data_IF_940995479726
#
_entry.id   IF_940995479726
#
_cell.length_a   1.000
_cell.length_b   1.000
_cell.length_c   1.000
_cell.angle_alpha   90.00
_cell.angle_beta   90.00
_cell.angle_gamma   90.00
#
_symmetry.space_group_name_H-M   'P 1'
#
loop_
_entity.id
_entity.type
_entity.pdbx_description
1 polymer ?
#
# COMPACT_ATOMS: atom_id res chain seq x y z
N UNK A 1 -13.64 10.98 -7.67
CA UNK A 1 -12.60 10.75 -8.73
C UNK A 1 -12.11 9.21 -9.15
N UNK A 2 -11.83 8.75 -10.21
CA UNK A 2 -11.50 7.72 -11.01
C UNK A 2 -9.78 7.16 -10.46
N UNK A 3 -9.73 5.77 -10.52
CA UNK A 3 -8.02 5.22 -9.79
C UNK A 3 -7.02 5.58 -11.53
N UNK A 4 -6.12 5.42 -11.14
CA UNK A 4 -4.86 5.49 -12.23
C UNK A 4 -5.57 4.41 -13.33
N UNK A 5 -5.64 2.59 -13.22
CA UNK A 5 -6.49 2.11 -13.49
C UNK A 5 -7.35 2.25 -14.32
N UNK A 6 -8.52 3.17 -14.07
CA UNK A 6 -9.71 3.61 -15.03
C UNK A 6 -9.00 4.50 -15.68
N UNK A 7 -8.22 5.63 -15.75
CA UNK A 7 -7.83 6.39 -16.07
C UNK A 7 -6.80 5.81 -17.52
N UNK A 8 -6.38 4.92 -16.88
CA UNK A 8 -5.10 4.38 -18.50
C UNK A 8 -6.53 3.61 -19.10
N UNK A 9 -6.98 2.52 -18.69
CA UNK A 9 -7.83 2.40 -19.67
C UNK A 9 -8.72 2.51 -20.32
N UNK A 10 -9.27 4.24 -19.85
CA UNK A 10 -10.36 5.31 -21.03
C UNK A 10 -8.80 5.77 -21.70
N UNK A 11 -8.10 6.38 -21.54
CA UNK A 11 -7.06 6.83 -22.31
C UNK A 11 -6.80 5.58 -23.44
N UNK A 12 -6.14 4.29 -23.19
CA UNK A 12 -5.86 3.12 -24.44
C UNK A 12 -7.21 3.10 -25.12
N UNK A 13 -8.28 3.09 -24.89
CA UNK A 13 -9.75 2.71 -25.39
C UNK A 13 -10.50 4.03 -26.10
N UNK A 14 -9.52 5.37 -26.02
CA UNK A 14 -10.24 6.36 -26.56
C UNK A 14 -11.36 7.14 -25.78
N UNK A 15 -11.80 6.67 -24.27
CA UNK A 15 -12.92 7.06 -23.51
C UNK A 15 -12.71 8.42 -23.30
N UNK A 16 -14.00 9.16 -23.10
CA UNK A 16 -13.57 10.34 -22.47
C UNK A 16 -13.10 10.44 -21.23
N UNK A 17 -12.28 11.20 -20.59
CA UNK A 17 -11.44 11.59 -18.76
C UNK A 17 -12.55 13.56 -18.91
N UNK A 18 -13.23 13.53 -18.17
CA UNK A 18 -13.98 14.31 -18.10
C UNK A 18 -13.05 15.85 -17.02
N UNK A 19 -12.87 15.16 -15.81
CA UNK A 19 -11.81 15.82 -15.29
C UNK A 19 -10.83 15.07 -13.85
N UNK A 20 -10.42 15.52 -13.45
CA UNK A 20 -9.09 14.86 -12.40
C UNK A 20 -8.90 15.59 -11.22
N UNK A 21 -9.75 15.33 -10.18
CA UNK A 21 -9.38 16.15 -9.03
C UNK A 21 -9.17 15.61 -7.90
N UNK A 22 -8.39 16.28 -7.46
CA UNK A 22 -7.74 15.79 -5.87
C UNK A 22 -8.86 15.65 -4.51
N UNK A 23 -9.35 14.56 -4.21
CA UNK A 23 -10.39 14.79 -3.58
C UNK A 23 -9.75 14.57 -1.75
N UNK A 24 -8.51 13.79 -1.57
CA UNK A 24 -7.95 14.05 0.11
C UNK A 24 -6.00 13.73 -0.81
N UNK A 25 -5.48 14.54 0.07
CA UNK A 25 -3.92 14.55 0.54
C UNK A 25 -3.94 12.85 0.89
N UNK A 26 -2.61 12.61 0.35
CA UNK A 26 -2.30 11.17 0.53
C UNK A 26 -1.22 10.23 0.34
N UNK A 27 -0.82 9.07 1.10
CA UNK A 27 0.61 8.62 1.13
C UNK A 27 0.76 7.16 1.20
N UNK A 28 1.15 6.67 0.41
CA UNK A 28 2.10 5.40 0.56
C UNK A 28 3.26 4.75 1.14
N UNK A 29 2.88 3.37 1.49
CA UNK A 29 4.31 2.45 1.72
C UNK A 29 4.17 1.01 1.67
N UNK A 30 5.17 0.72 0.90
CA UNK A 30 5.24 -0.67 0.34
C UNK A 30 5.26 -1.51 1.46
N UNK A 31 4.73 -2.79 1.72
CA UNK A 31 5.10 -4.16 2.67
C UNK A 31 5.94 -4.64 1.86
N UNK A 32 6.88 -5.23 2.90
CA UNK A 32 8.11 -6.14 2.24
C UNK A 32 8.16 -7.29 3.00
N UNK A 33 8.17 -8.38 2.16
CA UNK A 33 8.72 -9.68 3.01
C UNK A 33 9.52 -9.34 3.58
N UNK A 34 9.53 -10.07 4.74
CA UNK A 34 10.75 -9.85 5.63
C UNK A 34 12.05 -11.01 5.74
N UNK A 35 11.48 -11.73 4.99
CA UNK A 35 12.74 -13.69 4.52
C UNK A 35 11.77 -14.23 3.61
N UNK A 36 12.73 -15.13 2.74
CA UNK A 36 12.38 -16.19 1.69
C UNK A 36 11.25 -16.85 2.17
N UNK A 37 9.88 -17.19 1.91
CA UNK A 37 9.40 -18.06 1.59
C UNK A 37 8.41 -18.64 0.38
N UNK A 38 8.84 -20.38 0.44
CA UNK A 38 7.93 -20.91 -0.90
C UNK A 38 6.55 -21.04 -0.99
N UNK A 39 5.76 -21.25 -1.69
CA UNK A 39 3.90 -21.15 -1.46
C UNK A 39 4.22 -22.11 -0.34
N UNK A 40 4.65 -23.49 -0.42
CA UNK A 40 3.56 -24.14 0.21
C UNK A 40 4.02 -23.39 2.17
N UNK A 41 4.99 -22.73 1.99
CA UNK A 41 5.54 -21.82 3.66
C UNK A 41 4.41 -20.24 3.65
N UNK A 42 4.12 -20.20 2.25
CA UNK A 42 3.01 -18.69 2.76
C UNK A 42 2.39 -18.31 3.80
N UNK A 43 1.80 -19.86 4.04
CA UNK A 43 0.93 -19.45 5.75
C UNK A 43 1.66 -19.20 6.58
N UNK A 44 2.84 -19.10 6.64
CA UNK A 44 3.72 -18.76 7.83
C UNK A 44 4.48 -17.61 7.93
N UNK A 45 3.71 -16.73 6.86
CA UNK A 45 4.30 -15.20 6.50
C UNK A 45 2.25 -14.49 7.15
N UNK A 46 2.65 -14.16 8.75
CA UNK A 46 1.75 -14.03 9.66
C UNK A 46 1.69 -11.89 9.40
N UNK A 47 0.66 -11.96 8.55
CA UNK A 47 -0.06 -10.38 8.39
C UNK A 47 -0.40 -9.93 9.77
N UNK A 48 0.03 -9.21 10.48
CA UNK A 48 -0.95 -7.97 11.48
C UNK A 48 -1.49 -7.47 10.93
N UNK A 49 -2.33 -7.19 10.57
CA UNK A 49 -3.83 -6.74 9.87
C UNK A 49 -4.65 -6.09 11.37
N UNK A 50 -5.03 -6.66 12.22
CA UNK A 50 -5.37 -6.47 13.21
C UNK A 50 -4.79 -4.99 13.73
N UNK A 51 -3.39 -4.96 14.24
CA UNK A 51 -2.76 -3.68 14.59
C UNK A 51 -2.93 -2.68 13.53
N UNK A 52 -2.73 -3.15 12.46
CA UNK A 52 -2.33 -1.91 10.82
C UNK A 52 -3.68 -1.32 11.13
N UNK A 53 -5.14 -2.09 11.09
CA UNK A 53 -6.20 -1.54 10.80
C UNK A 53 -7.13 -0.66 11.52
N UNK A 54 -6.37 -1.07 13.17
CA UNK A 54 -7.38 0.09 14.01
C UNK A 54 -7.05 1.47 14.02
N UNK A 55 -6.56 2.07 13.06
CA UNK A 55 -6.18 3.45 12.39
C UNK A 55 -7.03 3.92 11.50
N UNK A 56 -7.73 4.83 11.85
CA UNK A 56 -8.56 5.63 10.48
C UNK A 56 -8.09 6.08 9.48
N UNK A 57 -9.12 6.28 7.62
CA UNK A 57 -8.24 6.39 7.26
C UNK A 57 -7.30 5.76 6.52
N UNK A 58 -7.32 4.45 6.98
CA UNK A 58 -5.83 3.38 5.99
C UNK A 58 -6.86 2.45 5.31
N UNK A 59 -6.27 2.07 4.52
CA UNK A 59 -6.39 1.27 3.57
C UNK A 59 -4.91 0.12 3.36
N UNK A 60 -5.31 -0.82 3.26
CA UNK A 60 -4.40 -2.11 2.90
C UNK A 60 -4.72 -2.57 1.60
N UNK A 61 -4.08 -3.03 0.82
CA UNK A 61 -3.99 -3.78 -0.28
C UNK A 61 -2.76 -5.29 -0.38
N UNK A 62 -2.95 -5.83 -0.35
CA UNK A 62 -2.05 -7.67 -0.31
C UNK A 62 -2.35 -7.63 -1.58
N UNK A 63 -0.68 -8.12 -2.57
CA UNK A 63 -1.05 -8.81 -4.04
C UNK A 63 -1.09 -10.57 -4.06
N UNK A 64 -1.70 -10.54 -3.22
CA UNK A 64 -1.39 -12.15 -2.93
C UNK A 64 -0.34 -13.04 -3.48
N UNK A 65 0.68 -12.87 -3.52
CA UNK A 65 1.80 -13.56 -4.35
C UNK A 65 1.84 -14.79 -4.00
N UNK A 66 1.98 -15.59 -4.55
CA UNK A 66 1.95 -17.46 -4.14
C UNK A 66 3.30 -17.26 -3.47
N UNK A 67 4.59 -16.77 -3.65
CA UNK A 67 5.75 -16.92 -2.86
C UNK A 67 6.30 -15.48 -2.40
N UNK A 68 7.26 -15.67 -1.21
CA UNK A 68 8.20 -14.41 -0.99
C UNK A 68 9.59 -14.15 -1.08
N UNK A 69 10.28 -13.20 -1.67
CA UNK A 69 11.60 -13.41 -1.02
C UNK A 69 11.62 -12.04 -0.53
N UNK A 70 13.00 -12.16 0.30
CA UNK A 70 13.64 -10.80 1.11
C UNK A 70 13.43 -9.32 0.40
N UNK A 71 12.61 -8.59 0.84
CA UNK A 71 12.37 -7.28 0.44
C UNK A 71 11.44 -7.67 -1.11
N UNK A 72 10.77 -8.12 -1.71
CA UNK A 72 9.80 -8.38 -2.39
C UNK A 72 8.65 -7.45 -2.01
N UNK A 73 7.58 -6.75 -2.56
CA UNK A 73 6.63 -6.02 -2.39
C UNK A 73 5.72 -7.10 -2.40
N UNK A 74 5.17 -6.72 -1.25
CA UNK A 74 3.89 -8.21 -0.62
C UNK A 74 2.50 -7.46 -0.73
N UNK A 75 2.51 -6.15 -0.99
CA UNK A 75 1.43 -4.88 -0.96
C UNK A 75 1.97 -3.53 -0.68
N UNK A 76 0.82 -2.58 -0.22
CA UNK A 76 0.77 -1.59 -0.16
C UNK A 76 -0.67 -1.16 1.24
N UNK A 77 0.23 -0.13 1.88
CA UNK A 77 -0.28 0.71 3.17
C UNK A 77 -0.94 1.85 2.30
N UNK A 78 -2.23 2.54 2.32
CA UNK A 78 -2.73 3.99 1.74
C UNK A 78 -2.81 4.24 3.05
N UNK A 79 -2.29 5.98 3.56
CA UNK A 79 -2.72 6.63 4.70
C UNK A 79 -3.72 7.88 3.78
N UNK A 80 -4.39 8.56 3.87
CA UNK A 80 -5.12 9.67 3.76
C UNK A 80 -5.90 11.08 4.38
N UNK A 81 -5.81 12.02 4.41
CA UNK A 81 -6.58 12.90 4.98
C UNK A 81 -7.23 14.01 4.40
N UNK A 82 -7.74 14.89 5.02
CA UNK A 82 -8.73 16.22 4.84
C UNK A 82 -6.88 16.81 3.39
N UNK A 83 -7.91 17.36 2.69
CA UNK A 83 -7.08 18.35 0.92
C UNK A 83 -5.64 18.75 1.83
N UNK A 84 -5.56 19.45 2.39
CA UNK A 84 -4.48 20.21 3.38
C UNK A 84 -3.87 19.61 4.58
N UNK A 85 -3.81 17.96 4.13
CA UNK A 85 -3.39 17.36 5.82
C UNK A 85 -1.77 17.74 5.18
N UNK A 86 -1.28 17.39 6.05
CA UNK A 86 0.27 17.12 6.37
C UNK A 86 1.09 15.84 5.79
N UNK A 87 1.25 15.88 4.24
CA UNK A 87 1.74 14.51 3.54
C UNK A 87 2.89 13.99 4.66
N UNK A 88 3.71 14.75 5.33
CA UNK A 88 4.86 13.85 5.79
C UNK A 88 3.90 13.50 7.16
N UNK A 89 3.50 13.72 7.78
CA UNK A 89 2.43 12.70 8.41
C UNK A 89 2.08 11.91 8.18
N UNK A 90 1.11 12.08 7.03
CA UNK A 90 0.63 11.04 6.14
C UNK A 90 1.31 9.88 5.93
N UNK A 91 2.68 10.52 5.12
CA UNK A 91 3.41 9.53 4.72
C UNK A 91 4.42 8.52 6.24
N UNK A 92 4.69 9.21 6.99
CA UNK A 92 5.30 8.73 8.48
C UNK A 92 4.08 7.79 9.42
N UNK A 93 2.87 7.87 8.85
CA UNK A 93 2.01 7.12 9.30
C UNK A 93 1.88 5.48 8.51
N UNK A 94 2.07 6.10 7.23
CA UNK A 94 2.08 4.76 6.18
C UNK A 94 3.66 3.75 6.30
N UNK A 95 4.20 4.77 6.55
CA UNK A 95 5.66 3.78 7.07
C UNK A 95 5.60 2.63 8.04
N UNK A 96 4.88 3.47 9.15
CA UNK A 96 4.81 3.08 10.81
C UNK A 96 4.00 1.35 10.30
N UNK A 97 2.87 2.01 9.34
CA UNK A 97 1.62 0.86 9.44
C UNK A 97 2.27 -0.35 8.59
N UNK A 98 2.79 0.11 7.26
CA UNK A 98 3.32 -1.21 6.18
C UNK A 98 4.28 -1.96 7.15
N UNK A 99 5.44 -1.13 8.43
CA UNK A 99 5.93 -2.21 9.25
C UNK A 99 5.09 -2.69 9.79
N UNK A 100 4.22 -2.21 10.23
CA UNK A 100 2.99 -2.97 11.47
C UNK A 100 2.94 -4.43 10.60
N UNK A 101 2.50 -4.67 9.52
CA UNK A 101 1.49 -5.57 8.73
C UNK A 101 3.09 -6.42 8.62
N UNK A 102 3.87 -6.30 8.40
CA UNK A 102 5.37 -7.76 8.63
C UNK A 102 6.35 -7.84 8.90
N UNK A 103 6.26 -6.70 9.67
CA UNK A 103 7.57 -6.52 10.73
C UNK A 103 9.28 -5.57 10.05
N UNK A 104 8.98 -5.62 8.97
CA UNK A 104 10.16 -5.15 7.64
C UNK A 104 9.67 -3.28 7.68
N UNK A 105 10.99 -2.39 7.57
CA UNK A 105 10.89 -1.17 7.23
C UNK A 105 10.81 -1.22 5.46
N UNK A 106 9.77 -0.30 4.94
CA UNK A 106 9.91 -0.42 3.46
C UNK A 106 10.83 0.67 3.12
N UNK A 107 11.95 0.91 3.99
CA UNK A 107 13.05 2.11 3.58
C UNK A 107 14.18 0.90 3.54
N UNK A 108 14.23 0.32 4.16
CA UNK A 108 15.25 -0.97 4.36
C UNK A 108 16.40 -0.69 3.14
N UNK A 109 17.55 -0.60 3.54
CA UNK A 109 18.72 -0.51 2.64
C UNK A 109 18.55 -2.20 2.25
N UNK A 110 19.04 -2.40 0.94
CA UNK A 110 19.27 -3.15 0.11
C UNK A 110 20.46 -3.87 0.29
#
# INVERSE_FOLDING_TARGET
NLSEFELHFRAVMGLPIAGIHLEHAGASAVILAPKDVTNEEMPSLQYNFEDALKEDRTRIRIFGKPEAHFGRRMGVVLCYGDLDADTTALRDKAKRLAKTVLGTDPYMKK
#
